data_IF_452727558326
#
_entry.id   IF_452727558326
#
_cell.length_a   1.000
_cell.length_b   1.000
_cell.length_c   1.000
_cell.angle_alpha   90.00
_cell.angle_beta   90.00
_cell.angle_gamma   90.00
#
_symmetry.space_group_name_H-M   'P 1'
#
loop_
_entity.id
_entity.type
_entity.pdbx_description
1 polymer ?
#
# COMPACT_ATOMS: atom_id res chain seq x y z
N UNK A 1 -13.44 -7.43 3.22
CA UNK A 1 -15.24 -6.89 2.80
C UNK A 1 -14.65 -6.03 1.19
N UNK A 2 -15.34 -6.39 0.50
CA UNK A 2 -14.89 -5.04 -1.02
C UNK A 2 -16.19 -4.59 -1.02
N UNK A 3 -15.86 -3.01 -1.00
CA UNK A 3 -16.83 -2.51 -1.29
C UNK A 3 -16.86 -1.36 -2.35
N UNK A 4 -17.64 -1.17 -3.37
CA UNK A 4 -17.55 -0.30 -4.50
C UNK A 4 -18.05 0.63 -4.19
N UNK A 5 -17.54 1.70 -4.63
CA UNK A 5 -18.23 3.21 -4.96
C UNK A 5 -18.28 3.52 -6.32
N UNK A 6 -19.07 4.34 -7.36
CA UNK A 6 -19.20 4.39 -8.03
C UNK A 6 -17.75 5.03 -8.50
N UNK A 7 -17.04 4.29 -9.63
CA UNK A 7 -15.52 4.69 -9.75
C UNK A 7 -14.42 4.35 -9.29
N UNK A 8 -14.80 3.63 -7.74
CA UNK A 8 -13.62 3.10 -6.40
C UNK A 8 -14.08 1.56 -6.33
N UNK A 9 -13.02 1.38 -6.34
CA UNK A 9 -12.87 -0.02 -5.91
C UNK A 9 -12.08 0.12 -4.67
N UNK A 10 -12.37 -0.69 -3.51
CA UNK A 10 -11.41 -0.84 -2.22
C UNK A 10 -11.54 -1.76 -1.35
N UNK A 11 -10.57 -2.70 -1.44
CA UNK A 11 -10.29 -3.96 -0.54
C UNK A 11 -9.09 -3.59 0.99
N UNK A 12 -9.67 -4.38 1.65
CA UNK A 12 -9.20 -4.10 3.27
C UNK A 12 -8.46 -5.64 3.60
N UNK A 13 -7.39 -6.18 4.10
CA UNK A 13 -6.99 -7.06 5.12
C UNK A 13 -6.79 -6.83 6.23
N UNK A 14 -7.75 -7.08 7.26
CA UNK A 14 -7.43 -7.01 8.49
C UNK A 14 -6.00 -7.49 9.02
N UNK A 15 -4.93 -7.54 9.64
CA UNK A 15 -4.00 -8.13 10.38
C UNK A 15 -4.21 -8.40 12.12
N UNK A 16 -4.54 -6.73 12.23
CA UNK A 16 -4.99 -6.73 13.87
C UNK A 16 -5.63 -5.34 13.98
N UNK A 17 -6.28 -5.16 15.44
CA UNK A 17 -7.36 -4.52 15.34
C UNK A 17 -7.02 -2.91 15.32
N UNK A 18 -5.77 -2.53 14.84
CA UNK A 18 -5.37 -1.58 14.78
C UNK A 18 -4.16 -1.31 13.35
N UNK A 19 -3.70 -2.54 12.74
CA UNK A 19 -3.10 -2.90 11.90
C UNK A 19 -3.41 -3.29 10.51
N UNK A 20 -4.05 -2.92 8.96
CA UNK A 20 -4.37 -3.37 7.98
C UNK A 20 -3.92 -2.53 6.71
N UNK A 21 -3.86 -4.01 5.89
CA UNK A 21 -3.42 -3.01 4.70
C UNK A 21 -4.58 -3.00 3.34
N UNK A 22 -4.74 -1.62 2.87
CA UNK A 22 -5.56 -1.12 2.29
C UNK A 22 -4.90 -1.49 0.43
N UNK A 23 -5.81 -1.96 -0.34
CA UNK A 23 -5.83 -1.71 -2.06
C UNK A 23 -7.25 -0.70 -2.06
N UNK A 24 -6.51 0.02 -2.87
CA UNK A 24 -7.40 1.13 -3.52
C UNK A 24 -7.02 1.54 -4.78
N UNK A 25 -7.94 0.95 -6.19
CA UNK A 25 -8.22 1.69 -7.30
C UNK A 25 -8.83 2.44 -7.74
N UNK A 26 -8.84 3.93 -8.20
CA UNK A 26 -9.52 5.00 -9.04
C UNK A 26 -10.16 4.42 -10.40
N UNK A 27 -10.61 3.80 -10.88
CA UNK A 27 -11.39 3.45 -12.38
C UNK A 27 -10.64 4.65 -13.25
N UNK A 28 -11.14 5.72 -13.12
CA UNK A 28 -11.33 6.78 -14.25
C UNK A 28 -9.66 7.49 -14.13
N UNK A 29 -8.73 7.76 -13.15
CA UNK A 29 -7.70 8.06 -13.54
C UNK A 29 -6.81 7.05 -13.03
N UNK A 30 -6.91 5.67 -13.31
CA UNK A 30 -6.18 4.45 -13.22
C UNK A 30 -5.22 4.48 -12.08
N UNK A 31 -5.30 5.47 -10.91
CA UNK A 31 -4.84 5.64 -9.95
C UNK A 31 -4.79 4.14 -9.04
N UNK A 32 -3.71 3.84 -8.16
CA UNK A 32 -3.66 2.68 -7.61
C UNK A 32 -3.29 3.03 -6.00
N UNK A 33 -3.61 2.36 -5.02
CA UNK A 33 -2.69 2.99 -4.15
C UNK A 33 -2.63 1.54 -3.07
N UNK A 34 -2.05 0.65 -2.45
CA UNK A 34 -1.50 -0.01 -1.55
C UNK A 34 -0.85 0.45 -0.34
N UNK A 35 -1.72 -0.16 0.43
CA UNK A 35 -0.71 1.03 1.59
C UNK A 35 -1.07 -0.37 2.99
N UNK A 36 0.22 -0.17 3.56
CA UNK A 36 -0.02 -0.38 5.01
C UNK A 36 -0.41 0.54 6.34
N UNK A 37 -1.38 -0.22 6.67
CA UNK A 37 -1.92 1.10 7.84
C UNK A 37 -2.13 0.81 9.37
N UNK A 38 -1.61 1.61 10.06
CA UNK A 38 -1.14 0.97 11.43
C UNK A 38 -1.28 2.47 12.50
N UNK A 39 -2.48 2.20 13.54
CA UNK A 39 -2.72 3.69 14.14
C UNK A 39 -3.54 4.62 13.32
N UNK A 40 -4.11 4.03 12.45
CA UNK A 40 -4.60 5.27 11.63
C UNK A 40 -3.77 5.84 10.51
N UNK A 41 -2.52 5.46 10.90
CA UNK A 41 -1.28 6.19 9.76
C UNK A 41 -0.90 5.36 9.23
N UNK A 42 -0.33 5.87 7.73
CA UNK A 42 0.40 5.32 6.61
C UNK A 42 1.45 4.15 7.21
N UNK A 43 2.09 3.51 7.07
CA UNK A 43 3.35 2.94 7.47
C UNK A 43 4.06 2.52 6.02
N UNK A 44 3.58 2.21 5.56
CA UNK A 44 4.31 1.67 3.77
C UNK A 44 3.42 2.17 2.78
N UNK A 45 4.09 2.02 1.69
CA UNK A 45 2.78 2.23 0.62
C UNK A 45 3.56 1.87 -0.92
N UNK A 46 3.11 1.57 -1.70
CA UNK A 46 3.28 1.86 -3.37
C UNK A 46 2.18 2.51 -4.02
N UNK A 47 2.52 3.49 -4.38
CA UNK A 47 1.00 4.55 -5.60
C UNK A 47 1.48 4.45 -6.55
N UNK A 48 0.38 4.04 -7.71
CA UNK A 48 0.66 4.32 -9.17
C UNK A 48 0.05 5.68 -9.31
N UNK A 49 0.36 6.42 -9.72
CA UNK A 49 -0.24 7.71 -10.41
C UNK A 49 0.36 8.08 -11.30
N UNK A 50 -0.87 8.16 -12.24
CA UNK A 50 -0.28 8.34 -14.02
C UNK A 50 0.27 7.08 -14.46
N UNK A 51 0.53 6.32 -14.13
CA UNK A 51 1.20 4.63 -14.39
C UNK A 51 2.42 5.04 -14.09
N UNK A 52 2.63 5.15 -13.37
CA UNK A 52 3.82 5.37 -12.52
C UNK A 52 4.30 4.82 -11.20
N UNK A 53 4.84 3.96 -10.79
CA UNK A 53 4.65 3.51 -9.34
C UNK A 53 5.66 4.28 -8.49
N UNK A 54 5.69 4.13 -7.41
CA UNK A 54 6.55 5.11 -6.32
C UNK A 54 6.35 4.05 -5.41
N UNK A 55 7.44 4.43 -4.05
CA UNK A 55 7.36 3.47 -2.76
C UNK A 55 7.20 4.60 -1.83
N UNK A 56 6.52 4.32 -0.84
CA UNK A 56 6.93 5.15 0.88
C UNK A 56 7.02 4.34 1.75
N UNK A 57 8.33 4.65 2.14
CA UNK A 57 9.13 3.55 2.77
C UNK A 57 8.83 4.05 4.20
N UNK A 58 9.01 2.59 4.83
CA UNK A 58 8.43 2.50 6.15
C UNK A 58 8.98 3.94 7.30
N UNK A 59 10.29 3.73 6.99
CA UNK A 59 11.03 4.74 7.81
C UNK A 59 10.77 6.08 7.57
N UNK A 60 10.05 6.73 6.66
CA UNK A 60 9.76 8.09 6.30
C UNK A 60 8.17 7.75 5.18
N UNK A 61 7.61 7.65 5.51
CA UNK A 61 5.54 7.23 4.90
C UNK A 61 5.52 8.73 4.23
N UNK A 62 6.20 9.46 4.28
CA UNK A 62 6.09 10.70 2.81
C UNK A 62 6.87 11.18 2.33
N UNK A 63 8.22 10.09 2.24
CA UNK A 63 8.97 9.88 1.09
C UNK A 63 8.15 9.38 -0.04
N UNK A 64 8.51 9.99 -1.09
CA UNK A 64 8.49 9.25 -2.76
C UNK A 64 9.46 8.99 -2.86
N UNK A 65 9.61 7.20 -2.63
CA UNK A 65 11.21 6.84 -3.56
C UNK A 65 10.62 6.14 -4.98
N UNK A 66 10.65 6.69 -5.91
CA UNK A 66 11.06 6.90 -7.46
C UNK A 66 12.37 6.01 -8.25
N UNK A 67 13.57 6.07 -7.34
CA UNK A 67 14.89 4.84 -7.47
C UNK A 67 14.93 3.53 -7.78
N UNK A 68 15.47 2.78 -8.06
CA UNK A 68 15.73 1.25 -8.03
C UNK A 68 14.02 0.92 -7.99
N UNK A 69 14.25 -0.01 -6.92
CA UNK A 69 13.26 -1.16 -6.53
C UNK A 69 11.73 -0.46 -6.11
N UNK A 70 11.67 0.75 -5.66
CA UNK A 70 11.08 1.95 -5.42
C UNK A 70 10.26 2.35 -6.33
N UNK A 71 10.10 2.05 -7.81
CA UNK A 71 10.06 2.61 -8.89
C UNK A 71 9.20 1.57 -9.42
N UNK A 72 9.54 0.16 -9.24
CA UNK A 72 9.12 -0.62 -10.19
C UNK A 72 8.03 -1.36 -9.74
N UNK A 73 6.92 -1.57 -10.85
CA UNK A 73 5.71 -2.17 -10.74
C UNK A 73 5.81 -3.09 -9.85
N UNK A 74 4.23 -3.42 -9.08
CA UNK A 74 4.59 -4.03 -8.20
C UNK A 74 2.61 -4.77 -8.36
N UNK A 75 2.88 -6.12 -7.85
CA UNK A 75 1.34 -6.94 -7.68
C UNK A 75 0.99 -6.89 -6.43
N UNK A 76 -0.29 -7.23 -6.22
CA UNK A 76 -0.37 -7.13 -4.48
C UNK A 76 0.09 -8.25 -3.98
N UNK A 77 0.27 -9.73 -4.68
CA UNK A 77 1.19 -10.46 -3.65
C UNK A 77 2.33 -9.77 -3.39
N UNK A 78 3.36 -9.61 -4.31
CA UNK A 78 4.52 -8.88 -4.19
C UNK A 78 4.72 -7.64 -3.01
N UNK A 79 3.46 -6.99 -3.29
CA UNK A 79 3.29 -5.95 -1.95
C UNK A 79 2.84 -6.58 0.03
N UNK A 80 1.86 -7.78 -0.49
CA UNK A 80 2.19 -8.19 0.59
C UNK A 80 3.52 -9.19 1.33
N UNK A 81 3.94 -9.53 0.63
CA UNK A 81 5.25 -10.23 0.90
C UNK A 81 6.32 -9.21 1.39
N UNK A 82 6.62 -7.80 0.93
CA UNK A 82 7.43 -6.21 1.20
C UNK A 82 6.34 -6.18 2.76
N UNK A 83 5.32 -6.15 2.83
CA UNK A 83 4.27 -6.01 4.06
C UNK A 83 4.39 -6.67 5.15
N UNK A 84 5.20 -8.65 5.13
CA UNK A 84 5.07 -9.33 6.11
C UNK A 84 6.33 -9.56 6.57
N UNK A 85 7.60 -9.04 5.51
CA UNK A 85 8.69 -8.51 5.53
C UNK A 85 8.53 -7.51 6.79
N UNK A 86 8.52 -6.50 6.49
CA UNK A 86 8.29 -5.44 7.22
C UNK A 86 7.47 -5.50 9.29
N UNK A 87 6.58 -6.26 8.98
CA UNK A 87 5.77 -6.34 10.60
C UNK A 87 6.30 -7.68 11.36
N UNK A 88 7.44 -8.58 10.64
CA UNK A 88 8.20 -9.10 11.04
C UNK A 88 9.44 -8.76 11.77
N UNK A 89 9.96 -7.76 10.75
CA UNK A 89 11.43 -7.20 11.13
C UNK A 89 11.08 -6.26 12.61
N UNK A 90 9.68 -5.20 12.00
CA UNK A 90 9.36 -3.84 13.57
C UNK A 90 8.51 -4.61 14.53
N UNK A 91 8.47 -5.99 14.39
CA UNK A 91 7.99 -6.74 15.54
C UNK A 91 6.46 -6.41 15.78
N UNK A 92 5.57 -6.06 14.60
CA UNK A 92 4.28 -5.78 14.79
C UNK A 92 3.45 -7.13 14.96
N UNK A 93 3.87 -8.07 13.96
CA UNK A 93 2.85 -9.27 14.49
C UNK A 93 3.92 -10.54 15.16
#
# INVERSE_FOLDING_TARGET
>A
MTTRKIGHDYEIIEISANIYVQFYFHQVSGTSNFVLIGWNNRLYGRDCVGGKWHRHPFENPEAHDMAGDGADDTMPEEFLDEVFEILLREKLI
#
